data_IF_309186280348
#
_entry.id   IF_309186280348
#
_cell.length_a   1.000
_cell.length_b   1.000
_cell.length_c   1.000
_cell.angle_alpha   90.00
_cell.angle_beta   90.00
_cell.angle_gamma   90.00
#
_symmetry.space_group_name_H-M   'P 1'
#
loop_
_entity.id
_entity.type
_entity.pdbx_description
1 polymer ?
#
# COMPACT_ATOMS: atom_id res chain seq x y z
N UNK A 1 -30.49 10.23 13.49
CA UNK A 1 -29.93 8.64 13.72
C UNK A 1 -29.58 9.30 12.17
N UNK A 2 -28.41 9.31 11.59
CA UNK A 2 -28.13 8.48 10.18
C UNK A 2 -28.33 7.53 9.69
N UNK A 3 -29.01 7.49 8.37
CA UNK A 3 -29.50 5.49 8.16
C UNK A 3 -27.88 5.03 8.23
N UNK A 4 -27.53 4.04 8.63
CA UNK A 4 -26.95 2.75 8.98
C UNK A 4 -26.86 2.67 7.50
N UNK A 5 -25.63 3.27 6.94
CA UNK A 5 -25.63 2.57 5.05
C UNK A 5 -25.33 1.31 5.27
N UNK A 6 -26.25 0.12 4.50
CA UNK A 6 -26.11 -0.89 4.30
C UNK A 6 -24.31 -1.72 3.21
N UNK A 7 -23.18 -1.33 4.25
CA UNK A 7 -22.45 -1.83 3.51
C UNK A 7 -22.27 -3.06 2.73
N UNK A 8 -23.16 -4.22 3.07
CA UNK A 8 -23.27 -5.42 2.25
C UNK A 8 -23.68 -5.12 1.07
N UNK A 9 -24.07 -4.46 0.14
CA UNK A 9 -24.72 -3.72 -0.89
C UNK A 9 -23.33 -3.42 -2.06
N UNK A 10 -21.96 -3.24 -1.10
CA UNK A 10 -20.77 -2.97 -1.87
C UNK A 10 -20.16 -4.00 -2.01
N UNK A 11 -20.55 -5.05 -1.65
CA UNK A 11 -19.79 -6.50 -2.05
C UNK A 11 -19.91 -6.94 -3.25
N UNK A 12 -19.43 -7.25 -4.53
CA UNK A 12 -19.93 -7.89 -5.66
C UNK A 12 -19.57 -9.60 -5.25
N UNK A 13 -20.93 -9.89 -4.72
CA UNK A 13 -21.47 -11.58 -4.63
C UNK A 13 -21.29 -12.56 -5.70
N UNK A 14 -21.31 -12.18 -7.00
CA UNK A 14 -20.80 -12.46 -8.29
C UNK A 14 -19.97 -13.27 -8.64
N UNK A 15 -18.89 -12.65 -7.83
CA UNK A 15 -17.19 -12.63 -8.33
C UNK A 15 -16.33 -13.42 -7.34
N UNK A 16 -15.60 -14.45 -7.05
CA UNK A 16 -14.86 -14.70 -5.94
C UNK A 16 -13.10 -13.60 -6.72
N UNK A 17 -13.15 -13.18 -5.25
CA UNK A 17 -11.77 -12.26 -5.62
C UNK A 17 -11.89 -12.06 -4.08
N UNK A 18 -10.15 -11.88 -4.10
CA UNK A 18 -9.51 -10.71 -2.83
C UNK A 18 -10.11 -9.55 -2.45
N UNK A 19 -10.12 -9.31 -0.93
CA UNK A 19 -11.14 -8.03 -0.98
C UNK A 19 -9.97 -6.84 -0.60
N UNK A 20 -8.75 -6.95 -0.11
CA UNK A 20 -8.22 -6.48 0.63
C UNK A 20 -6.57 -6.95 0.36
N UNK A 21 -5.61 -5.51 0.21
CA UNK A 21 -4.52 -6.09 1.08
C UNK A 21 -4.12 -6.26 1.92
N UNK A 22 -4.09 -7.42 3.09
CA UNK A 22 -4.42 -7.49 4.45
C UNK A 22 -3.04 -7.38 4.90
N UNK A 23 -2.20 -7.24 4.51
CA UNK A 23 -0.55 -7.31 4.98
C UNK A 23 0.35 -7.09 4.47
N UNK A 24 1.49 -6.97 4.90
CA UNK A 24 3.01 -6.97 3.76
C UNK A 24 3.45 -7.14 5.00
N UNK A 25 5.27 -8.03 4.54
CA UNK A 25 5.97 -8.77 5.87
C UNK A 25 7.14 -8.26 5.21
N UNK A 26 8.10 -7.22 5.74
CA UNK A 26 9.63 -7.14 5.42
C UNK A 26 10.23 -7.82 6.39
N UNK A 27 11.44 -8.10 5.94
CA UNK A 27 12.99 -8.10 6.99
C UNK A 27 13.84 -6.93 7.01
N UNK A 28 14.17 -6.37 8.03
CA UNK A 28 15.56 -5.28 8.19
C UNK A 28 16.73 -5.72 8.73
N UNK A 29 17.67 -5.39 8.34
CA UNK A 29 19.26 -5.84 9.94
C UNK A 29 18.70 -5.31 10.65
N UNK A 30 18.42 -4.00 10.86
CA UNK A 30 18.32 -3.29 12.33
C UNK A 30 16.96 -2.57 12.78
N UNK A 31 16.12 -3.48 13.25
CA UNK A 31 14.71 -3.62 13.93
C UNK A 31 14.86 -2.08 14.98
N UNK A 32 15.47 -1.64 15.58
CA UNK A 32 15.66 -0.25 16.14
C UNK A 32 15.33 0.66 15.28
N UNK A 33 16.05 0.85 14.00
CA UNK A 33 16.40 1.94 13.19
C UNK A 33 14.71 1.75 12.70
N UNK A 34 14.04 0.76 11.73
CA UNK A 34 12.85 0.41 11.47
C UNK A 34 11.37 1.15 12.02
N UNK A 35 11.46 0.54 13.61
CA UNK A 35 10.83 1.49 14.82
C UNK A 35 11.16 2.53 15.11
N UNK A 36 12.01 3.62 15.10
CA UNK A 36 12.24 4.60 15.27
C UNK A 36 11.43 5.43 13.95
N UNK A 37 12.07 4.69 12.74
CA UNK A 37 11.61 5.13 11.48
C UNK A 37 9.91 5.35 11.56
N UNK A 38 9.26 4.38 11.71
CA UNK A 38 8.15 4.36 11.94
C UNK A 38 7.21 4.74 12.76
N UNK A 39 7.76 4.78 13.72
CA UNK A 39 7.16 5.90 14.66
C UNK A 39 7.33 7.47 14.87
N UNK A 40 7.77 7.77 14.36
CA UNK A 40 8.39 9.04 13.75
C UNK A 40 7.38 9.78 12.37
N UNK A 41 7.37 8.64 11.93
CA UNK A 41 5.66 8.36 10.57
C UNK A 41 4.44 8.69 11.09
N UNK A 42 4.20 8.16 12.26
CA UNK A 42 3.23 8.30 13.24
C UNK A 42 2.23 6.91 13.27
N UNK A 43 2.81 6.02 13.07
CA UNK A 43 2.52 4.69 13.66
C UNK A 43 2.29 4.04 14.68
N UNK A 44 1.22 3.31 15.41
CA UNK A 44 1.68 2.56 16.50
C UNK A 44 2.41 1.67 16.45
N UNK A 45 4.00 1.37 16.53
CA UNK A 45 5.17 0.29 16.24
C UNK A 45 4.75 -0.15 17.61
N UNK A 46 3.99 -1.66 17.22
CA UNK A 46 4.35 -2.57 18.26
C UNK A 46 5.41 -3.38 18.45
N UNK A 47 6.67 -3.48 19.71
CA UNK A 47 7.80 -4.66 19.29
C UNK A 47 7.35 -5.68 20.28
N UNK A 48 7.98 -6.56 19.47
CA UNK A 48 7.53 -8.30 20.41
C UNK A 48 8.95 -8.73 19.92
N UNK A 49 9.83 -8.69 20.66
CA UNK A 49 10.99 -9.59 20.35
C UNK A 49 12.05 -9.31 19.42
N UNK A 50 12.16 -10.00 18.16
CA UNK A 50 12.77 -9.71 17.59
C UNK A 50 11.75 -9.36 15.86
N UNK A 51 10.27 -8.85 16.31
CA UNK A 51 9.82 -8.40 15.60
C UNK A 51 9.30 -6.92 16.08
N UNK A 52 8.34 -5.96 14.82
CA UNK A 52 7.73 -5.12 15.41
C UNK A 52 6.39 -5.29 14.34
N UNK A 53 5.36 -4.77 14.97
CA UNK A 53 3.82 -4.92 14.20
C UNK A 53 3.78 -3.43 14.01
N UNK A 54 3.05 -2.95 12.70
CA UNK A 54 2.82 -1.89 12.17
C UNK A 54 1.30 -2.02 12.36
N UNK A 55 0.84 -0.98 13.43
CA UNK A 55 -0.77 -0.22 13.26
C UNK A 55 -1.17 0.80 13.10
N UNK A 56 -2.23 1.18 12.70
CA UNK A 56 -2.62 2.44 13.30
C UNK A 56 -3.40 2.87 14.33
N UNK A 57 -3.06 4.54 14.65
CA UNK A 57 -4.04 4.86 16.23
C UNK A 57 -5.64 4.66 15.99
N UNK A 58 -6.13 4.01 17.11
CA UNK A 58 -7.42 3.62 17.26
C UNK A 58 -8.40 2.35 16.40
N UNK A 59 -7.00 1.37 15.50
CA UNK A 59 -7.44 0.62 14.37
C UNK A 59 -6.63 -1.00 14.90
N UNK A 60 -7.03 -1.52 15.40
CA UNK A 60 -6.27 -3.04 15.84
C UNK A 60 -5.76 -3.41 15.09
N UNK A 61 -5.85 -3.76 13.21
CA UNK A 61 -5.43 -4.23 12.70
C UNK A 61 -4.00 -3.87 12.25
N UNK A 62 -3.32 -4.86 12.11
CA UNK A 62 -1.72 -4.86 11.59
C UNK A 62 -1.32 -5.10 10.39
N UNK A 63 -1.14 -3.95 9.86
CA UNK A 63 -0.90 -3.40 8.01
C UNK A 63 0.52 -4.31 8.05
N UNK A 64 1.45 -4.27 9.35
CA UNK A 64 2.71 -5.18 8.85
C UNK A 64 3.07 -5.40 9.66
N UNK A 65 4.41 -6.13 9.44
CA UNK A 65 5.27 -7.08 10.81
C UNK A 65 6.66 -6.51 9.93
N UNK A 66 7.33 -6.12 10.61
CA UNK A 66 8.81 -6.19 10.39
C UNK A 66 9.44 -7.28 11.26
N UNK A 67 10.76 -7.98 10.52
CA UNK A 67 11.25 -9.03 11.09
C UNK A 67 12.60 -8.36 10.88
N UNK A 68 13.38 -9.01 12.30
CA UNK A 68 15.04 -8.83 12.45
C UNK A 68 15.71 -9.66 11.53
N UNK A 69 16.36 -9.18 10.61
CA UNK A 69 16.92 -9.97 10.00
C UNK A 69 18.44 -10.15 9.48
N UNK A 70 19.60 -10.53 8.50
CA UNK A 70 20.86 -10.95 9.10
C UNK A 70 21.36 -10.10 7.41
N UNK A 71 20.84 -9.75 6.42
CA UNK A 71 21.02 -8.95 5.41
C UNK A 71 20.10 -8.19 5.44
N UNK A 72 20.36 -7.36 3.85
CA UNK A 72 19.88 -6.47 3.54
C UNK A 72 17.91 -6.32 3.78
N UNK A 73 17.15 -5.04 3.88
CA UNK A 73 15.73 -5.10 3.90
C UNK A 73 15.36 -6.02 2.41
N UNK A 74 14.51 -6.33 2.88
CA UNK A 74 13.55 -7.12 1.79
C UNK A 74 12.27 -7.87 2.44
N UNK A 75 11.69 -7.26 1.10
CA UNK A 75 9.84 -8.13 1.53
C UNK A 75 10.42 -9.46 1.25
N UNK A 76 9.28 -9.67 2.57
CA UNK A 76 9.23 -11.14 2.81
C UNK A 76 8.00 -12.29 2.19
N UNK A 77 6.73 -11.48 2.33
CA UNK A 77 5.56 -12.08 1.69
C UNK A 77 4.52 -10.77 1.29
N UNK A 78 3.36 -11.02 0.92
CA UNK A 78 2.33 -10.14 1.18
C UNK A 78 0.73 -11.37 1.52
N UNK A 79 -0.03 -10.27 1.68
CA UNK A 79 -1.25 -11.30 2.59
C UNK A 79 -2.19 -10.93 2.12
N UNK A 80 -3.11 -11.43 1.16
CA UNK A 80 -4.46 -10.99 0.88
C UNK A 80 -5.75 -11.48 1.60
N UNK A 81 -6.54 -10.89 2.04
CA UNK A 81 -7.79 -10.90 2.57
C UNK A 81 -8.70 -11.55 1.89
N UNK A 82 -9.72 -12.90 1.81
CA UNK A 82 -10.58 -12.85 0.96
C UNK A 82 -12.09 -13.29 2.39
N UNK A 83 -12.88 -13.21 1.59
CA UNK A 83 -14.31 -13.92 2.22
C UNK A 83 -14.36 -14.86 2.27
N UNK A 84 -14.89 -15.85 3.08
CA UNK A 84 -14.65 -17.07 3.35
C UNK A 84 -15.84 -17.66 2.44
N UNK A 85 -17.14 -17.68 1.68
CA UNK A 85 -17.52 -17.94 0.31
C UNK A 85 -17.02 -17.76 -0.77
N UNK A 86 -15.68 -16.98 -1.00
CA UNK A 86 -15.15 -16.87 -1.86
C UNK A 86 -13.80 -17.44 -1.74
N UNK A 87 -13.12 -17.86 -0.69
CA UNK A 87 -11.78 -18.56 -0.52
C UNK A 87 -11.45 -19.76 -1.14
N UNK A 88 -12.49 -20.92 -1.22
CA UNK A 88 -12.25 -21.79 -1.76
C UNK A 88 -12.03 -21.87 -3.16
N UNK A 89 -12.92 -21.23 -3.90
CA UNK A 89 -12.96 -20.71 -5.22
C UNK A 89 -11.86 -19.79 -5.47
N UNK A 90 -10.86 -19.07 -5.13
CA UNK A 90 -9.97 -18.57 -5.35
C UNK A 90 -8.73 -19.66 -5.20
N UNK A 91 -8.79 -19.95 -4.45
CA UNK A 91 -7.84 -21.71 -4.15
C UNK A 91 -7.72 -22.49 -5.76
N UNK A 92 -9.34 -22.92 -6.14
CA UNK A 92 -9.45 -23.70 -7.30
C UNK A 92 -9.03 -23.13 -8.45
N UNK A 93 -9.38 -21.85 -8.58
CA UNK A 93 -8.99 -21.06 -9.48
C UNK A 93 -7.49 -20.94 -9.46
N UNK A 94 -6.73 -20.43 -8.50
CA UNK A 94 -5.52 -21.15 -8.29
C UNK A 94 -4.07 -21.98 -8.91
N UNK A 95 -5.39 -23.09 -8.38
CA UNK A 95 -5.03 -24.28 -8.90
C UNK A 95 -4.90 -24.93 -10.53
N UNK A 96 -6.44 -24.11 -11.04
CA UNK A 96 -6.47 -24.27 -11.99
C UNK A 96 -5.67 -23.38 -13.37
N UNK A 97 -5.12 -22.57 -12.65
CA UNK A 97 -4.35 -21.58 -13.58
C UNK A 97 -2.57 -22.33 -13.40
N UNK A 98 -2.48 -24.02 -12.69
CA UNK A 98 -1.15 -24.03 -13.27
C UNK A 98 -0.69 -23.75 -11.24
N UNK A 99 -0.76 -22.95 -11.12
CA UNK A 99 -0.09 -22.22 -9.80
C UNK A 99 -0.16 -23.14 -8.93
N UNK A 100 1.38 -23.87 -8.30
CA UNK A 100 1.39 -24.41 -7.37
C UNK A 100 1.94 -23.35 -5.84
N UNK A 101 0.57 -24.61 -4.92
CA UNK A 101 0.90 -24.18 -3.68
C UNK A 101 2.31 -24.73 -3.30
N UNK A 102 2.72 -23.88 -2.19
CA UNK A 102 3.95 -23.71 -1.52
C UNK A 102 3.91 -24.00 0.06
N UNK A 103 4.75 -24.05 0.97
CA UNK A 103 4.75 -24.04 2.31
C UNK A 103 4.69 -22.98 2.95
N UNK A 104 3.63 -22.56 3.92
CA UNK A 104 4.09 -21.21 4.81
C UNK A 104 4.84 -20.64 4.72
N UNK A 105 5.27 -19.21 4.26
CA UNK A 105 6.55 -18.80 6.11
C UNK A 105 6.42 -19.11 6.95
N UNK A 106 7.61 -19.31 7.50
CA UNK A 106 8.45 -19.68 8.95
C UNK A 106 7.08 -18.87 9.69
N UNK A 107 7.29 -17.30 9.25
CA UNK A 107 6.57 -16.28 10.42
C UNK A 107 5.10 -16.31 10.19
N UNK A 108 4.73 -17.36 9.72
CA UNK A 108 2.84 -16.77 9.10
C UNK A 108 2.29 -16.85 10.49
N UNK A 109 1.35 -16.01 10.74
CA UNK A 109 0.42 -16.18 11.66
C UNK A 109 -1.11 -16.92 12.13
N UNK A 110 -1.47 -17.34 10.78
CA UNK A 110 -2.71 -17.86 10.84
C UNK A 110 -2.72 -19.12 9.69
N UNK A 111 -3.31 -19.78 9.32
CA UNK A 111 -3.55 -21.04 8.13
C UNK A 111 -4.33 -20.18 7.10
N UNK A 112 -3.16 -20.20 5.78
CA UNK A 112 -3.54 -19.31 4.72
C UNK A 112 -3.16 -20.24 4.24
N UNK A 113 -3.39 -20.17 1.88
CA UNK A 113 -2.81 -21.03 1.01
C UNK A 113 -1.50 -20.16 0.79
N UNK A 114 -0.92 -20.53 0.14
CA UNK A 114 0.56 -19.82 -0.27
C UNK A 114 0.88 -20.22 -1.52
N UNK A 115 1.30 -19.69 -2.51
CA UNK A 115 2.23 -19.53 -3.52
C UNK A 115 3.23 -18.63 -3.74
N UNK A 116 3.48 -18.62 -5.49
CA UNK A 116 4.81 -17.92 -5.61
C UNK A 116 4.27 -17.22 -6.88
N UNK A 117 4.33 -15.82 -6.86
CA UNK A 117 3.81 -15.13 -7.74
C UNK A 117 4.92 -15.34 -9.24
N UNK A 118 4.62 -14.48 -10.02
CA UNK A 118 5.68 -15.12 -11.36
C UNK A 118 7.27 -14.40 -11.24
N UNK A 119 7.48 -13.64 -10.52
CA UNK A 119 8.58 -12.88 -9.80
C UNK A 119 9.17 -13.20 -9.11
N UNK A 120 8.89 -14.07 -8.21
CA UNK A 120 9.65 -14.98 -6.74
C UNK A 120 9.02 -14.48 -5.52
N UNK A 121 7.87 -13.03 -5.32
CA UNK A 121 7.26 -13.04 -4.08
C UNK A 121 6.35 -14.03 -3.91
N UNK A 122 6.98 -14.54 -2.59
CA UNK A 122 5.51 -15.24 -1.62
C UNK A 122 4.34 -14.69 -1.76
N UNK A 123 3.33 -15.00 -1.59
CA UNK A 123 1.58 -14.64 -1.66
C UNK A 123 1.28 -15.44 -0.50
N UNK A 124 0.46 -15.01 -0.10
CA UNK A 124 -0.59 -15.56 1.30
C UNK A 124 -2.38 -15.24 1.08
N UNK A 125 -3.75 -15.91 0.68
CA UNK A 125 -4.82 -15.88 1.01
C UNK A 125 -4.94 -16.47 1.85
N UNK A 126 -5.62 -15.70 2.88
CA UNK A 126 -6.64 -15.88 4.39
C UNK A 126 -7.70 -15.69 4.59
N UNK A 127 -8.51 -16.14 5.00
CA UNK A 127 -9.81 -15.61 5.35
C UNK A 127 -9.76 -14.72 6.26
N UNK A 128 -10.24 -13.44 6.22
CA UNK A 128 -10.46 -11.90 6.88
C UNK A 128 -11.57 -11.44 6.81
N UNK A 129 -11.80 -10.35 7.95
CA UNK A 129 -12.67 -9.25 7.46
C UNK A 129 -11.67 -8.66 6.61
N UNK A 130 -12.98 -7.59 5.89
CA UNK A 130 -12.27 -6.67 4.88
C UNK A 130 -11.82 -5.60 5.39
N UNK A 131 -10.66 -5.35 5.19
CA UNK A 131 -9.61 -3.83 5.41
C UNK A 131 -9.42 -2.80 4.55
N UNK A 132 -9.79 -3.12 3.40
CA UNK A 132 -10.06 -2.15 2.62
C UNK A 132 -11.13 -1.58 2.53
N UNK A 133 -11.08 -0.20 1.96
CA UNK A 133 -12.21 0.67 2.68
C UNK A 133 -13.60 0.36 1.86
N UNK A 134 -14.70 0.36 2.23
CA UNK A 134 -15.77 0.18 1.69
C UNK A 134 -16.71 1.53 0.85
N UNK A 135 -16.24 2.49 1.66
CA UNK A 135 -16.41 3.71 0.84
C UNK A 135 -14.97 4.74 0.49
N UNK A 136 -15.03 5.46 -0.17
CA UNK A 136 -13.87 6.58 -0.36
C UNK A 136 -13.79 7.23 1.23
N UNK A 137 -12.89 7.27 1.38
CA UNK A 137 -12.13 8.04 3.09
C UNK A 137 -12.54 9.36 2.64
N UNK A 138 -13.55 9.64 4.04
CA UNK A 138 -13.59 11.31 4.01
C UNK A 138 -12.38 12.02 4.23
N UNK A 139 -12.96 13.04 3.51
CA UNK A 139 -11.88 14.54 3.54
C UNK A 139 -11.33 15.12 4.50
N UNK A 140 -11.08 16.25 5.16
CA UNK A 140 -11.37 17.48 5.72
C UNK A 140 -12.22 18.14 5.77
N UNK A 141 -12.65 18.21 7.28
CA UNK A 141 -13.77 19.61 7.48
C UNK A 141 -13.49 20.35 7.49
N UNK A 142 -13.79 21.17 6.77
CA UNK A 142 -13.63 22.88 6.02
C UNK A 142 -13.56 23.23 7.81
N UNK A 143 -12.46 24.10 7.81
CA UNK A 143 -12.52 24.68 8.80
C UNK A 143 -13.17 26.12 9.23
N UNK A 144 -13.85 26.01 10.16
CA UNK A 144 -14.89 27.23 10.46
C UNK A 144 -13.99 28.09 10.75
N UNK A 145 -14.38 29.43 10.06
CA UNK A 145 -14.01 30.72 10.24
C UNK A 145 -14.52 31.78 11.62
N UNK A 146 -13.55 31.56 12.43
CA UNK A 146 -14.65 32.43 13.83
C UNK A 146 -13.94 33.99 13.63
N UNK A 147 -15.01 34.62 13.36
CA UNK A 147 -14.31 36.20 13.42
C UNK A 147 -13.88 37.25 14.52
N UNK A 148 -12.61 37.20 13.80
CA UNK A 148 -11.33 37.60 14.56
C UNK A 148 -10.33 36.44 15.34
N UNK A 149 -10.39 35.70 14.41
CA UNK A 149 -9.52 34.65 14.55
C UNK A 149 -9.29 33.76 13.27
N UNK A 150 -7.99 33.45 12.57
CA UNK A 150 -7.42 32.85 11.59
C UNK A 150 -7.92 31.32 11.72
N UNK A 151 -8.22 30.61 10.92
CA UNK A 151 -8.25 29.18 11.12
C UNK A 151 -7.31 28.18 11.11
N UNK A 152 -6.29 28.72 10.68
CA UNK A 152 -4.85 27.67 11.07
C UNK A 152 -4.63 27.67 12.08
N UNK A 153 -4.50 26.70 13.00
CA UNK A 153 -3.68 26.66 14.05
C UNK A 153 -2.30 27.00 14.39
N UNK A 154 -1.85 27.82 15.41
CA UNK A 154 -0.25 27.92 15.58
C UNK A 154 0.49 27.30 15.99
N UNK A 155 1.77 26.85 15.19
CA UNK A 155 2.90 25.99 14.83
C UNK A 155 3.04 24.61 16.31
N UNK A 156 3.19 25.64 17.06
CA UNK A 156 3.22 24.69 18.50
C UNK A 156 1.53 23.95 18.94
N UNK A 157 0.87 24.08 18.99
CA UNK A 157 -0.61 23.65 18.69
C UNK A 157 -0.68 22.75 17.62
N UNK A 158 0.32 22.29 16.68
CA UNK A 158 0.21 21.27 15.63
C UNK A 158 0.14 19.72 16.58
N UNK A 159 -0.36 18.52 16.29
CA UNK A 159 -1.23 17.50 16.41
C UNK A 159 0.66 16.21 15.66
N UNK A 160 0.78 15.37 16.27
CA UNK A 160 1.49 14.56 15.14
C UNK A 160 0.84 14.06 13.97
N UNK A 161 0.82 14.16 12.99
CA UNK A 161 0.27 13.39 11.62
C UNK A 161 0.30 11.51 12.10
N UNK A 162 -1.07 11.15 11.91
CA UNK A 162 -1.29 9.79 12.51
C UNK A 162 -1.76 9.27 11.27
N UNK A 163 -1.49 8.15 10.43
CA UNK A 163 -2.40 7.63 8.98
C UNK A 163 -3.14 6.74 9.56
N UNK A 164 -4.32 6.53 8.84
CA UNK A 164 -5.62 6.11 9.38
C UNK A 164 -5.78 4.40 9.09
N UNK A 165 -5.07 4.39 8.10
CA UNK A 165 -4.78 2.84 7.47
C UNK A 165 -3.87 2.85 6.46
N UNK A 166 -3.91 1.91 6.34
CA UNK A 166 -2.83 1.24 4.71
C UNK A 166 -3.47 1.23 3.63
N UNK A 167 -2.92 2.36 2.11
CA UNK A 167 -3.96 2.44 0.80
C UNK A 167 -3.76 1.47 0.37
N UNK A 168 -2.02 1.40 -0.07
CA UNK A 168 -1.75 0.18 -1.12
C UNK A 168 -0.30 0.25 -0.83
N UNK A 169 0.21 -0.73 -1.60
CA UNK A 169 2.10 -1.01 -1.91
C UNK A 169 1.70 -1.28 -3.30
N UNK A 170 3.41 -0.70 -3.53
CA UNK A 170 3.86 -0.47 -4.98
C UNK A 170 5.15 -1.22 -4.77
N UNK A 171 5.26 -2.33 -5.60
CA UNK A 171 6.42 -3.23 -6.10
C UNK A 171 7.13 -3.46 -7.01
N UNK A 172 7.97 -3.41 -7.05
CA UNK A 172 9.38 -3.82 -8.15
C UNK A 172 9.04 -4.95 -8.54
N UNK A 173 9.07 -4.72 -10.36
CA UNK A 173 8.69 -6.34 -10.93
C UNK A 173 9.21 -6.29 -12.53
N UNK A 174 9.79 -7.93 -12.79
CA UNK A 174 10.62 -7.59 -13.87
C UNK A 174 9.73 -7.87 -15.24
N UNK A 175 8.82 -8.31 -14.99
CA UNK A 175 7.61 -8.05 -15.98
C UNK A 175 6.07 -7.85 -16.19
N UNK A 176 6.04 -6.34 -16.26
CA UNK A 176 4.60 -5.73 -15.55
C UNK A 176 3.61 -6.18 -16.39
N UNK A 177 3.13 -6.59 -17.66
CA UNK A 177 2.39 -7.29 -18.21
C UNK A 177 1.96 -8.47 -17.87
N UNK A 178 2.89 -9.31 -17.08
CA UNK A 178 3.04 -10.85 -16.75
C UNK A 178 2.44 -10.40 -14.84
N UNK A 179 2.78 -9.79 -14.40
CA UNK A 179 1.92 -9.50 -13.09
C UNK A 179 0.81 -8.79 -12.80
N UNK A 180 0.38 -8.14 -14.25
CA UNK A 180 -1.07 -7.77 -14.22
C UNK A 180 -1.90 -8.95 -14.53
N UNK A 181 -1.85 -9.48 -16.06
CA UNK A 181 -2.14 -11.05 -15.82
C UNK A 181 -2.01 -11.80 -15.06
N UNK A 182 -1.55 -12.57 -14.53
CA UNK A 182 -1.48 -12.94 -12.71
C UNK A 182 -2.42 -12.62 -11.79
N UNK A 183 -2.31 -11.65 -11.66
CA UNK A 183 -2.78 -10.73 -10.31
C UNK A 183 -4.53 -10.83 -10.62
N UNK A 184 -4.79 -10.55 -11.65
CA UNK A 184 -6.18 -10.77 -12.73
C UNK A 184 -7.12 -12.31 -12.45
N UNK A 185 -6.09 -13.15 -13.22
CA UNK A 185 -6.37 -14.45 -13.69
C UNK A 185 -6.28 -14.69 -12.27
N UNK A 186 -5.91 -15.08 -11.07
CA UNK A 186 -5.54 -15.75 -10.20
C UNK A 186 -6.92 -15.36 -8.67
N UNK A 187 -6.05 -13.98 -8.76
CA UNK A 187 -6.37 -13.52 -7.64
C UNK A 187 -8.22 -12.30 -7.61
N UNK A 188 -8.51 -12.02 -9.01
CA UNK A 188 -9.56 -11.40 -9.51
C UNK A 188 -9.46 -9.81 -8.96
N UNK A 189 -8.43 -9.66 -8.68
CA UNK A 189 -7.95 -8.28 -8.69
C UNK A 189 -8.53 -7.77 -10.35
N UNK A 190 -8.28 -6.45 -10.16
CA UNK A 190 -9.02 -5.28 -11.84
C UNK A 190 -8.22 -4.45 -12.13
N UNK A 191 -7.43 -4.34 -13.24
CA UNK A 191 -6.38 -2.84 -13.77
C UNK A 191 -7.91 -2.23 -13.47
N UNK A 192 -6.94 -1.09 -12.87
CA UNK A 192 -7.50 0.55 -12.64
C UNK A 192 -6.92 1.45 -14.12
N UNK A 193 -5.61 1.43 -14.19
CA UNK A 193 -4.61 2.49 -15.20
C UNK A 193 -3.34 1.60 -14.82
N UNK A 194 -2.87 1.97 -16.51
CA UNK A 194 -1.67 1.95 -16.75
C UNK A 194 -0.58 3.02 -17.35
N UNK A 195 0.44 2.83 -17.30
CA UNK A 195 1.69 3.14 -18.80
C UNK A 195 2.09 2.34 -19.02
N UNK A 196 2.10 2.36 -20.69
CA UNK A 196 2.78 1.21 -21.26
C UNK A 196 2.80 0.24 -20.50
N UNK A 197 4.12 -0.91 -20.65
CA UNK A 197 4.87 -1.59 -19.95
C UNK A 197 5.39 -1.66 -18.22
N UNK A 198 5.36 -0.06 -18.46
CA UNK A 198 6.51 -0.02 -17.40
C UNK A 198 5.57 0.63 -15.73
N UNK A 199 4.40 0.83 -15.79
CA UNK A 199 3.72 0.79 -14.39
C UNK A 199 1.82 0.54 -14.76
N UNK A 200 1.73 -0.05 -13.45
CA UNK A 200 0.63 -0.66 -13.60
C UNK A 200 -0.55 -0.85 -12.05
N UNK A 201 -1.75 -0.51 -11.77
CA UNK A 201 -2.54 -0.26 -10.83
C UNK A 201 -3.66 -1.29 -10.88
N UNK A 202 -3.82 -1.55 -9.88
CA UNK A 202 -4.55 -2.99 -9.67
C UNK A 202 -5.93 -2.56 -8.28
N UNK A 203 -7.06 -2.52 -8.38
CA UNK A 203 -7.90 -2.46 -7.15
C UNK A 203 -8.98 -3.87 -6.74
N UNK A 204 -9.80 -3.68 -6.38
CA UNK A 204 -9.97 -4.83 -5.41
C UNK A 204 -11.82 -4.80 -6.27
N UNK A 205 -12.33 -6.37 -6.62
CA UNK A 205 -13.38 -6.26 -7.17
C UNK A 205 -14.48 -6.00 -6.08
N UNK A 206 -14.36 -5.64 -4.24
CA UNK A 206 -15.07 -6.00 -3.66
C UNK A 206 -15.13 -4.51 -3.15
N UNK A 207 -15.14 -3.10 -4.46
CA UNK A 207 -14.74 -1.39 -3.73
C UNK A 207 -13.36 -1.55 -2.94
N UNK A 208 -12.36 -0.54 -3.12
CA UNK A 208 -11.20 0.02 -2.66
C UNK A 208 -10.93 1.23 -3.23
N UNK A 209 -9.61 1.67 -2.90
CA UNK A 209 -8.87 2.51 -3.37
C UNK A 209 -8.69 2.04 -4.94
N UNK A 210 -8.48 3.54 -5.53
CA UNK A 210 -7.77 3.16 -7.33
C UNK A 210 -6.91 1.96 -7.24
N UNK A 211 -6.12 1.52 -6.24
CA UNK A 211 -5.51 0.60 -6.53
C UNK A 211 -5.10 -0.09 -4.76
N UNK A 212 -4.80 -1.24 -4.68
CA UNK A 212 -4.42 -1.75 -3.57
C UNK A 212 -3.36 -2.45 -3.54
N UNK A 213 -2.63 -2.45 -4.87
CA UNK A 213 -1.38 -3.55 -5.22
C UNK A 213 -1.03 -2.56 -6.54
N UNK A 214 0.05 -2.21 -6.98
CA UNK A 214 0.54 -1.65 -7.92
C UNK A 214 2.34 -1.67 -8.52
N UNK A 215 2.35 -2.23 -9.85
CA UNK A 215 3.80 -2.43 -10.65
C UNK A 215 4.79 -1.77 -10.97
N UNK A 216 6.20 -1.29 -10.83
CA UNK A 216 6.63 -0.77 -11.78
C UNK A 216 7.50 -1.80 -12.62
N UNK A 217 8.37 -1.59 -13.42
CA UNK A 217 9.26 -2.07 -13.86
C UNK A 217 10.73 -1.84 -13.48
N UNK A 218 11.31 -3.21 -13.48
CA UNK A 218 12.42 -3.05 -12.95
C UNK A 218 13.55 -4.50 -13.13
N UNK A 219 14.44 -4.79 -12.78
CA UNK A 219 15.72 -5.64 -12.87
C UNK A 219 15.09 -6.46 -11.93
N UNK A 220 14.20 -7.21 -11.43
CA UNK A 220 13.42 -7.69 -10.34
C UNK A 220 12.54 -7.07 -8.91
N UNK A 221 12.12 -8.09 -8.62
CA UNK A 221 11.09 -7.75 -7.79
C UNK A 221 12.09 -7.31 -6.21
N UNK A 222 10.60 -6.22 -5.61
CA UNK A 222 11.35 -5.60 -4.57
C UNK A 222 10.21 -4.73 -4.33
N UNK A 223 10.05 -4.11 -2.71
CA UNK A 223 9.19 -3.20 -2.14
C UNK A 223 9.19 -1.70 -2.61
N UNK A 224 8.80 -1.29 -3.61
CA UNK A 224 9.54 0.01 -4.10
C UNK A 224 8.72 0.94 -2.50
N UNK A 225 7.57 0.84 -2.58
CA UNK A 225 6.97 1.71 -1.32
C UNK A 225 5.54 1.03 -0.69
N UNK A 226 5.22 1.65 0.76
CA UNK A 226 4.05 1.59 1.33
C UNK A 226 3.37 3.06 1.32
N UNK A 227 2.18 2.86 1.15
CA UNK A 227 1.65 3.92 0.96
C UNK A 227 0.22 3.91 2.31
N UNK A 228 0.23 5.14 2.63
CA UNK A 228 -0.67 5.15 4.50
C UNK A 228 -1.58 6.38 4.33
N UNK A 229 -2.90 5.97 4.55
CA UNK A 229 -4.08 7.18 4.06
C UNK A 229 -3.88 8.47 5.47
N UNK A 230 -3.97 9.41 4.70
CA UNK A 230 -3.92 10.57 5.90
C UNK A 230 -5.40 11.53 5.53
N UNK A 231 -5.62 12.45 6.41
CA UNK A 231 -7.01 13.11 5.90
C UNK A 231 -7.18 14.62 4.82
N UNK A 232 -5.95 14.73 4.45
CA UNK A 232 -5.90 15.76 3.57
C UNK A 232 -4.51 16.40 3.24
N UNK A 233 -4.35 17.15 2.08
CA UNK A 233 -2.86 17.89 1.70
C UNK A 233 -2.39 18.62 3.14
N UNK A 234 -2.96 19.33 3.83
CA UNK A 234 -2.95 19.74 5.10
C UNK A 234 -1.57 18.10 5.89
N UNK A 235 -2.34 17.29 5.95
CA UNK A 235 -1.74 16.75 7.24
C UNK A 235 -0.62 15.30 6.01
N UNK A 236 -0.67 15.79 4.61
CA UNK A 236 0.64 15.58 3.78
C UNK A 236 1.51 16.20 3.84
N UNK A 237 1.58 17.38 4.19
CA UNK A 237 2.31 18.64 4.21
C UNK A 237 3.31 18.58 5.43
N UNK A 238 2.27 18.64 6.88
CA UNK A 238 2.91 17.84 8.05
C UNK A 238 3.16 16.94 8.84
N UNK A 239 2.82 16.08 7.53
CA UNK A 239 3.72 14.73 8.11
C UNK A 239 4.65 14.70 7.18
N UNK A 240 5.48 15.66 5.98
CA UNK A 240 6.59 15.68 5.41
C UNK A 240 7.58 16.50 6.65
N UNK A 241 7.24 17.45 6.88
CA UNK A 241 7.69 18.54 8.15
C UNK A 241 7.68 17.55 9.18
N UNK A 242 6.83 16.66 9.87
CA UNK A 242 7.14 15.82 11.16
C UNK A 242 8.36 14.77 10.81
N UNK A 243 9.18 14.65 9.39
CA UNK A 243 9.67 13.31 8.91
C UNK A 243 10.95 14.65 9.11
N UNK A 244 11.03 15.65 8.75
CA UNK A 244 12.24 16.11 8.47
C UNK A 244 12.73 16.78 9.79
N UNK A 245 11.99 16.89 10.82
CA UNK A 245 12.29 17.05 12.03
C UNK A 245 12.71 15.47 12.90
N UNK A 246 12.10 14.84 12.77
CA UNK A 246 13.06 13.74 12.90
C UNK A 246 14.15 12.92 11.94
N UNK A 247 14.50 14.10 11.16
CA UNK A 247 15.83 13.74 10.49
C UNK A 247 15.88 12.82 9.30
N UNK A 248 14.46 12.72 8.67
CA UNK A 248 14.50 12.28 7.43
C UNK A 248 13.59 12.75 6.16
N UNK A 249 14.50 13.87 5.81
CA UNK A 249 14.66 14.86 4.87
C UNK A 249 14.36 14.58 3.83
N UNK A 250 14.65 13.02 3.53
CA UNK A 250 15.31 12.80 2.14
C UNK A 250 13.70 11.99 1.34
N UNK A 251 13.19 12.02 0.36
CA UNK A 251 11.90 11.39 -0.47
C UNK A 251 11.24 12.35 -1.63
N UNK A 252 10.10 12.52 -2.19
CA UNK A 252 9.50 13.02 -3.07
C UNK A 252 7.95 13.50 -3.17
N UNK A 253 7.88 14.98 -3.46
CA UNK A 253 6.57 15.61 -2.91
C UNK A 253 6.62 16.43 -2.01
N UNK A 254 6.05 17.55 -1.57
CA UNK A 254 4.35 17.55 -1.93
C UNK A 254 3.93 17.19 -3.27
N UNK A 255 3.07 16.92 -3.81
CA UNK A 255 2.96 16.97 -4.85
C UNK A 255 1.40 16.30 -5.09
N UNK A 256 0.64 16.18 -6.38
CA UNK A 256 -0.66 15.56 -6.62
C UNK A 256 -0.14 14.56 -7.90
N UNK A 257 -0.61 13.43 -7.58
CA UNK A 257 -0.37 12.37 -9.14
C UNK A 257 -1.77 12.43 -9.97
N UNK A 258 -1.49 12.23 -11.05
CA UNK A 258 -2.32 11.65 -12.88
C UNK A 258 -2.93 10.58 -11.85
N UNK A 259 -2.26 9.72 -11.56
CA UNK A 259 -2.66 7.95 -11.72
C UNK A 259 -3.46 7.65 -9.68
N UNK A 260 -4.66 7.72 -9.55
CA UNK A 260 -5.16 7.86 -8.16
C UNK A 260 -5.47 8.89 -7.88
N UNK A 261 -5.33 10.25 -8.15
CA UNK A 261 -5.26 11.37 -8.21
C UNK A 261 -5.40 11.91 -6.50
N UNK A 262 -4.07 10.95 -6.09
CA UNK A 262 -4.27 11.17 -4.31
C UNK A 262 -2.74 12.70 -5.01
N UNK A 263 -3.09 13.32 -3.32
CA UNK A 263 -1.78 14.12 -2.55
C UNK A 263 -1.06 13.29 -2.13
N UNK A 264 0.26 13.43 -1.94
CA UNK A 264 1.81 12.45 -1.90
C UNK A 264 2.80 12.83 -1.14
N UNK A 265 3.26 12.95 -0.18
CA UNK A 265 5.14 12.71 0.29
C UNK A 265 5.09 11.30 0.48
N UNK A 266 6.31 11.20 -0.28
CA UNK A 266 7.01 10.06 -0.32
C UNK A 266 8.24 9.97 0.90
N UNK A 267 8.72 9.40 1.95
CA UNK A 267 9.70 9.75 2.64
C UNK A 267 10.83 8.54 2.74
N UNK A 268 11.68 8.78 2.09
CA UNK A 268 12.61 7.66 2.60
C UNK A 268 12.99 6.93 3.69
N UNK A 269 12.89 5.80 3.68
CA UNK A 269 13.40 4.68 4.49
C UNK A 269 14.88 4.53 4.50
N UNK A 270 15.26 4.02 5.82
CA UNK A 270 16.59 3.17 6.19
C UNK A 270 17.09 3.03 5.07
N UNK A 271 16.25 2.19 4.11
CA UNK A 271 16.81 1.45 3.31
C UNK A 271 16.75 1.55 1.74
N UNK A 272 16.66 2.65 1.51
CA UNK A 272 15.81 2.94 0.03
C UNK A 272 14.70 2.69 -0.12
N UNK A 273 13.67 1.80 0.28
CA UNK A 273 12.35 2.30 -0.45
C UNK A 273 11.50 3.61 0.51
N UNK A 274 10.24 3.56 0.00
CA UNK A 274 9.42 5.03 0.70
C UNK A 274 8.64 4.37 1.75
N UNK A 275 7.82 5.28 2.37
CA UNK A 275 6.55 5.40 3.00
C UNK A 275 6.13 6.78 2.72
N UNK A 276 4.81 6.76 2.17
CA UNK A 276 4.08 7.15 1.37
C UNK A 276 2.72 7.76 2.45
N UNK A 277 2.94 9.29 2.44
CA UNK A 277 1.56 9.75 3.16
C UNK A 277 1.24 10.44 1.80
N UNK A 278 -0.64 9.52 2.05
CA UNK A 278 -1.58 9.76 0.50
C UNK A 278 -2.62 10.12 1.19
N UNK A 279 -3.25 10.44 0.18
CA UNK A 279 -4.62 11.68 1.12
C UNK A 279 -5.45 12.13 -0.32
N UNK A 280 -6.65 11.25 -0.64
CA UNK A 280 -7.70 11.77 -1.35
C UNK A 280 -7.75 10.99 -2.60
N UNK A 281 -6.82 9.60 -2.41
CA UNK A 281 -6.77 8.65 -3.52
C UNK A 281 -8.35 8.41 -3.86
N UNK A 282 -8.29 8.76 -5.32
CA UNK A 282 -9.79 8.20 -6.17
C UNK A 282 -9.96 6.51 -5.77
N UNK A 283 -11.37 6.60 -5.13
CA UNK A 283 -12.47 5.26 -5.36
C UNK A 283 -13.02 4.70 -5.74
N UNK A 284 -12.60 3.37 -5.88
CA UNK A 284 -13.35 2.78 -7.33
C UNK A 284 -14.50 1.62 -6.13
N UNK A 285 -15.72 2.07 -6.52
CA UNK A 285 -17.06 0.99 -6.11
C UNK A 285 -17.18 -0.08 -7.01
N UNK A 286 -17.58 -0.94 -6.12
CA UNK A 286 -18.07 -2.37 -6.75
C UNK A 286 -18.99 -2.50 -7.83
N UNK A 287 -20.27 -1.40 -7.34
CA UNK A 287 -20.61 -1.15 -9.06
C UNK A 287 -20.45 -0.31 -10.18
N UNK A 288 -19.09 0.32 -9.74
CA UNK A 288 -18.65 1.25 -10.89
C UNK A 288 -17.89 0.01 -12.11
N UNK A 289 -18.30 0.25 -13.16
CA UNK A 289 -17.52 -0.20 -14.49
C UNK A 289 -16.18 0.77 -14.51
N UNK A 290 -15.46 0.76 -13.55
CA UNK A 290 -14.23 1.37 -13.75
C UNK A 290 -13.52 1.50 -15.42
N UNK A 291 -12.98 2.27 -16.20
CA UNK A 291 -12.27 1.55 -17.58
C UNK A 291 -11.61 2.02 -17.34
N UNK A 292 -10.29 0.82 -17.25
CA UNK A 292 -8.73 1.03 -17.60
C UNK A 292 -7.47 1.94 -18.35
N UNK A 293 -7.20 2.21 -18.69
CA UNK A 293 -6.32 3.21 -19.34
C UNK A 293 -4.83 3.53 -19.49
N UNK A 294 -5.00 3.10 -20.74
CA UNK A 294 -3.17 2.94 -20.94
C UNK A 294 -2.68 4.93 -21.09
N UNK A 295 -2.27 5.17 -20.15
CA UNK A 295 -1.74 6.64 -20.21
C UNK A 295 -0.31 7.16 -20.62
N UNK A 296 -0.02 7.96 -21.61
CA UNK A 296 1.26 8.31 -22.11
C UNK A 296 2.42 8.33 -20.74
N UNK A 297 3.42 8.20 -20.79
CA UNK A 297 4.12 7.94 -19.92
C UNK A 297 4.64 9.70 -19.02
N UNK A 298 4.57 10.58 -20.44
CA UNK A 298 5.05 11.95 -20.43
C UNK A 298 4.13 12.70 -19.44
N UNK A 299 3.09 12.15 -19.16
CA UNK A 299 1.84 12.79 -18.73
C UNK A 299 1.14 11.97 -17.62
N UNK A 300 1.31 10.76 -17.32
CA UNK A 300 0.77 9.62 -16.05
C UNK A 300 1.57 10.02 -14.53
N UNK A 301 2.35 11.01 -14.78
CA UNK A 301 2.89 10.40 -13.14
C UNK A 301 2.36 11.53 -12.68
N UNK A 302 2.77 12.51 -12.15
CA UNK A 302 2.41 13.56 -11.62
C UNK A 302 1.46 15.23 -12.28
N UNK A 303 0.16 15.85 -11.62
CA UNK A 303 0.08 16.79 -11.69
C UNK A 303 0.82 18.16 -11.38
N UNK A 304 1.19 17.79 -10.37
CA UNK A 304 2.17 19.45 -9.93
C UNK A 304 3.04 18.52 -8.69
N UNK A 305 4.52 19.19 -8.60
CA UNK A 305 4.79 18.72 -7.18
C UNK A 305 6.48 18.96 -7.80
N UNK A 306 7.47 18.88 -7.20
CA UNK A 306 8.82 18.85 -7.50
C UNK A 306 9.05 17.86 -8.49
N UNK A 307 10.37 18.07 -8.73
CA UNK A 307 10.55 16.96 -10.37
C UNK A 307 11.08 15.86 -9.55
N UNK A 308 10.67 15.00 -10.27
CA UNK A 308 10.62 13.33 -9.55
C UNK A 308 12.34 13.08 -9.35
N UNK A 309 13.05 12.45 -8.08
CA UNK A 309 14.25 11.87 -7.75
C UNK A 309 15.19 11.38 -8.97
N UNK A 310 16.01 11.47 -9.30
CA UNK A 310 16.58 10.48 -9.89
C UNK A 310 16.63 9.01 -9.88
N UNK A 311 16.84 8.99 -8.58
CA UNK A 311 16.77 7.22 -8.26
C UNK A 311 15.70 7.25 -7.13
N UNK A 312 14.28 7.37 -7.96
CA UNK A 312 12.63 7.02 -7.70
C UNK A 312 12.58 5.46 -7.61
N UNK A 313 12.71 5.49 -8.84
CA UNK A 313 12.85 4.06 -9.32
C UNK A 313 13.90 2.50 -9.02
N UNK A 314 14.86 3.42 -8.16
CA UNK A 314 15.99 2.51 -8.04
C UNK A 314 15.34 1.14 -7.31
N UNK A 315 15.70 0.13 -7.59
CA UNK A 315 15.43 -1.32 -6.83
C UNK A 315 17.05 -1.42 -5.53
N UNK A 316 16.61 -1.48 -4.78
CA UNK A 316 17.44 -1.69 -3.43
C UNK A 316 18.08 -3.18 -3.27
N UNK A 317 16.38 -3.82 -3.26
CA UNK A 317 16.47 -5.07 -2.94
C UNK A 317 17.15 -6.23 -4.02
N UNK A 318 17.09 -5.64 -5.53
CA UNK A 318 17.66 -6.11 -6.66
C UNK A 318 19.43 -6.01 -6.49
N UNK A 319 19.16 -5.31 -6.39
CA UNK A 319 21.09 -4.82 -6.19
C UNK A 319 21.86 -5.60 -5.19
N UNK A 320 20.95 -5.53 -4.19
CA UNK A 320 21.74 -6.45 -2.91
C UNK A 320 21.46 -7.60 -3.19
N UNK A 321 20.55 -7.93 -3.83
CA UNK A 321 20.79 -9.55 -4.38
C UNK A 321 21.85 -10.53 -5.07
N UNK A 322 21.63 -9.01 -6.41
CA UNK A 322 23.21 -9.31 -7.23
C UNK A 322 24.71 -9.31 -6.45
N UNK A 323 24.93 -8.28 -5.42
CA UNK A 323 26.21 -8.10 -4.71
C UNK A 323 26.03 -9.19 -3.88
N UNK A 324 25.44 -10.44 -3.45
CA UNK A 324 25.31 -11.65 -3.14
C UNK A 324 25.16 -12.82 -3.57
N UNK A 325 25.55 -12.65 -4.83
CA UNK A 325 25.61 -13.74 -5.75
C UNK A 325 26.43 -13.78 -6.26
#
# INVERSE_FOLDING_TARGET
MEPSIDLSSRRNHGEPAVHSLHRFVFSVPDLNVAVDFFTAFGLDVRRMGGRADLRTYGNPHRWAKILQGHGPKRLEYLSFGAFPEDYDKIIARLKSQGVELVSPHRNADKPGTWFVDPDGTLVEVVVSEKVSPSVKSAGPVPAKTVRGAGAAPSRAAISQVRPRRLSHILLFASDVPKMIKFYLDTLGLRLSDHSGDGIAFLHGAHSSDHHLIAFVKSDGPGLHHSSWDVCGIDEVGLGMQQMIDAGHPHGWGVGRHVLGSNYFRYVRDPWGSFAEYSADIDFIGSDHDWKAQDHKPEDSFYVWGPPVPDDFITNHESAARRAAA
#
